data_IF_018856099837
#
_entry.id   IF_018856099837
#
_cell.length_a   1.000
_cell.length_b   1.000
_cell.length_c   1.000
_cell.angle_alpha   90.00
_cell.angle_beta   90.00
_cell.angle_gamma   90.00
#
_symmetry.space_group_name_H-M   'P 1'
#
loop_
_entity.id
_entity.type
_entity.pdbx_description
1 polymer ?
#
# COMPACT_ATOMS: atom_id res chain seq x y z
N UNK A 1 -4.59 -32.51 -8.08
CA UNK A 1 -3.68 -32.73 -7.13
C UNK A 1 -3.24 -31.18 -6.76
N UNK A 2 -3.76 -30.67 -5.48
CA UNK A 2 -3.46 -29.14 -4.89
C UNK A 2 -1.94 -29.06 -4.59
N UNK A 3 -1.76 -27.53 -4.89
CA UNK A 3 -0.56 -26.99 -4.11
C UNK A 3 -0.30 -27.48 -2.67
N UNK A 4 0.58 -28.30 -1.96
CA UNK A 4 0.41 -28.56 -0.40
C UNK A 4 0.98 -26.78 -0.12
N UNK A 5 -0.41 -26.45 0.70
CA UNK A 5 -0.09 -25.48 1.85
C UNK A 5 0.56 -25.26 2.59
N UNK A 6 1.69 -24.21 2.29
CA UNK A 6 3.21 -23.79 3.10
C UNK A 6 2.59 -24.47 4.53
N UNK A 7 3.94 -25.20 4.77
CA UNK A 7 3.93 -25.71 6.55
C UNK A 7 3.55 -24.91 7.39
N UNK A 8 2.60 -24.50 8.33
CA UNK A 8 2.52 -23.57 9.33
C UNK A 8 3.93 -22.62 10.02
N UNK A 9 4.97 -23.70 9.80
CA UNK A 9 6.05 -23.45 10.93
C UNK A 9 7.03 -22.22 9.58
N UNK A 10 6.74 -22.15 8.23
CA UNK A 10 7.63 -21.36 7.20
C UNK A 10 6.42 -20.06 7.20
N UNK A 11 5.94 -19.66 7.31
CA UNK A 11 5.64 -18.57 7.42
C UNK A 11 6.00 -17.70 8.64
N UNK A 12 6.28 -18.59 9.53
CA UNK A 12 7.31 -17.67 11.25
C UNK A 12 8.95 -17.89 10.96
N UNK A 13 9.21 -18.31 9.94
CA UNK A 13 10.52 -17.46 9.09
C UNK A 13 10.75 -16.47 8.62
N UNK A 14 9.57 -15.78 8.16
CA UNK A 14 9.67 -14.66 7.44
C UNK A 14 9.00 -13.60 8.14
N UNK A 15 8.86 -13.41 9.41
CA UNK A 15 8.38 -12.08 10.00
C UNK A 15 9.54 -11.99 10.95
N UNK A 16 9.86 -10.73 10.87
CA UNK A 16 10.87 -9.91 11.83
C UNK A 16 10.42 -10.66 13.16
N UNK A 17 11.57 -10.49 14.24
CA UNK A 17 11.75 -11.42 15.27
C UNK A 17 10.70 -10.16 16.04
N UNK A 18 9.28 -11.24 16.28
CA UNK A 18 8.18 -10.35 16.83
C UNK A 18 8.83 -9.48 17.86
N UNK A 19 9.70 -9.77 19.09
CA UNK A 19 10.67 -9.41 19.92
C UNK A 19 10.99 -7.75 19.41
N UNK A 20 11.51 -7.68 18.38
CA UNK A 20 11.92 -6.13 17.90
C UNK A 20 10.71 -5.47 17.67
N UNK A 21 9.58 -5.74 17.28
CA UNK A 21 8.34 -5.09 17.06
C UNK A 21 7.46 -4.83 18.04
N UNK A 22 7.66 -5.62 19.17
CA UNK A 22 6.92 -5.61 20.07
C UNK A 22 7.32 -4.38 21.36
N UNK A 23 8.08 -3.89 20.62
CA UNK A 23 8.97 -2.74 21.88
C UNK A 23 9.14 -1.50 21.16
N UNK A 24 8.64 -1.43 19.79
CA UNK A 24 8.36 -0.41 19.33
C UNK A 24 6.92 0.36 19.86
N UNK A 25 6.88 1.49 20.02
CA UNK A 25 5.46 2.05 20.54
C UNK A 25 4.61 2.19 19.48
N UNK A 26 3.28 1.51 19.58
CA UNK A 26 2.36 2.07 18.83
C UNK A 26 1.79 3.07 18.62
N UNK A 27 1.15 3.18 17.22
CA UNK A 27 0.48 4.76 17.33
C UNK A 27 -0.73 4.71 18.45
N UNK A 28 -1.71 6.13 19.01
CA UNK A 28 -2.48 6.05 19.12
C UNK A 28 -4.17 5.70 18.39
N UNK A 29 -5.01 5.37 19.32
CA UNK A 29 -6.02 4.99 18.85
C UNK A 29 -6.58 6.71 18.30
N UNK A 30 -7.21 6.92 17.12
CA UNK A 30 -7.84 7.95 16.66
C UNK A 30 -9.17 8.35 17.72
N UNK A 31 -9.70 9.34 17.59
CA UNK A 31 -10.79 9.79 18.11
C UNK A 31 -12.07 8.64 17.88
N UNK A 32 -12.69 8.11 18.39
CA UNK A 32 -14.26 7.56 17.78
C UNK A 32 -14.66 8.24 17.03
N UNK A 33 -15.12 7.92 15.88
CA UNK A 33 -16.27 8.17 14.15
C UNK A 33 -17.27 7.24 14.32
N UNK A 34 -18.11 7.62 13.57
CA UNK A 34 -19.98 7.08 13.10
C UNK A 34 -19.34 5.86 12.08
N UNK A 35 -19.67 5.06 11.71
CA UNK A 35 -19.11 4.03 10.77
C UNK A 35 -19.21 4.88 9.50
N UNK A 36 -20.67 6.03 9.37
CA UNK A 36 -21.09 6.38 8.13
C UNK A 36 -19.78 7.27 7.53
N UNK A 37 -18.73 7.86 8.28
CA UNK A 37 -17.49 8.19 8.27
C UNK A 37 -16.47 7.82 7.59
N UNK A 38 -16.48 6.22 8.23
CA UNK A 38 -15.64 5.22 7.36
C UNK A 38 -16.36 5.12 5.81
N UNK A 39 -17.54 4.93 5.87
CA UNK A 39 -18.41 4.93 4.70
C UNK A 39 -17.93 5.56 3.64
N UNK A 40 -17.23 6.86 3.67
CA UNK A 40 -17.26 7.69 3.30
C UNK A 40 -16.08 7.32 2.38
N UNK A 41 -15.07 6.78 2.62
CA UNK A 41 -13.65 6.26 2.14
C UNK A 41 -13.77 5.35 1.31
N UNK A 42 -13.64 5.37 -0.46
CA UNK A 42 -13.59 4.21 -1.39
C UNK A 42 -11.94 3.50 -1.12
N UNK A 43 -11.80 2.57 -0.55
CA UNK A 43 -10.45 1.77 -1.12
C UNK A 43 -10.45 0.73 -1.70
N UNK A 44 -9.70 0.49 -2.38
CA UNK A 44 -10.21 -0.53 -3.67
C UNK A 44 -8.92 -1.35 -3.70
N UNK A 45 -8.80 -2.81 -4.20
CA UNK A 45 -7.34 -3.23 -4.88
C UNK A 45 -6.78 -2.48 -6.32
N UNK A 46 -5.92 -2.45 -6.18
CA UNK A 46 -5.61 -1.90 -7.56
C UNK A 46 -3.91 -2.76 -8.00
N UNK A 47 -3.25 -3.16 -9.08
CA UNK A 47 -2.22 -3.73 -9.64
C UNK A 47 -1.69 -2.47 -9.99
N UNK A 48 -0.38 -3.05 -9.69
CA UNK A 48 1.01 -1.43 -9.83
C UNK A 48 1.37 -2.33 -10.88
N UNK A 49 1.25 -1.25 -12.36
CA UNK A 49 1.76 -1.99 -13.64
C UNK A 49 2.90 -1.16 -13.60
N UNK A 50 3.00 0.02 -13.14
CA UNK A 50 4.83 0.25 -13.31
C UNK A 50 5.42 1.41 -12.34
N UNK A 51 6.76 1.52 -11.80
CA UNK A 51 6.82 2.41 -10.70
C UNK A 51 7.90 3.43 -10.99
N UNK A 52 8.37 4.45 -11.60
CA UNK A 52 9.07 5.44 -11.74
C UNK A 52 9.52 6.33 -10.60
N UNK A 53 11.02 7.04 -10.89
CA UNK A 53 11.54 8.19 -9.93
C UNK A 53 10.32 9.33 -10.52
N UNK A 54 9.91 10.21 -9.94
CA UNK A 54 9.47 11.52 -9.99
C UNK A 54 10.66 12.80 -10.01
N UNK A 55 10.81 13.18 -11.40
CA UNK A 55 12.13 14.01 -11.56
C UNK A 55 12.02 15.44 -10.17
N UNK A 56 13.48 15.06 -9.81
CA UNK A 56 13.80 16.39 -8.88
C UNK A 56 13.59 15.67 -7.41
N UNK A 57 12.76 14.66 -7.46
CA UNK A 57 12.72 14.09 -5.94
C UNK A 57 13.61 13.42 -5.92
N UNK A 58 13.87 13.39 -4.15
CA UNK A 58 14.63 12.55 -3.53
C UNK A 58 13.72 11.36 -2.98
N UNK A 59 12.39 11.57 -2.74
CA UNK A 59 11.31 10.72 -2.04
C UNK A 59 10.62 10.16 -2.82
N UNK A 60 10.00 10.38 -4.00
CA UNK A 60 9.09 10.15 -4.10
C UNK A 60 9.12 9.21 -5.55
N UNK A 61 8.29 8.42 -6.01
CA UNK A 61 7.73 7.45 -7.20
C UNK A 61 6.47 7.98 -7.53
N UNK A 62 6.07 7.79 -9.03
CA UNK A 62 5.06 7.87 -9.31
C UNK A 62 4.75 6.10 -9.94
N UNK A 63 3.33 5.95 -9.56
CA UNK A 63 2.74 4.47 -9.86
C UNK A 63 1.63 4.97 -10.98
N UNK A 64 1.33 3.39 -11.87
CA UNK A 64 0.65 3.25 -12.55
C UNK A 64 -0.62 2.19 -11.90
N UNK A 65 -1.35 2.46 -11.66
CA UNK A 65 -2.26 1.72 -10.75
C UNK A 65 -3.85 1.26 -11.91
N UNK A 66 -3.63 0.38 -12.10
CA UNK A 66 -5.11 -0.80 -12.55
C UNK A 66 -5.51 -0.79 -11.83
N UNK A 67 -6.72 -0.37 -11.80
CA UNK A 67 -8.27 -0.68 -10.91
C UNK A 67 -9.37 -1.29 -11.77
N UNK A 68 -9.11 -2.39 -13.05
CA UNK A 68 -9.98 -3.38 -13.70
C UNK A 68 -10.56 -1.83 -14.92
N UNK A 69 -11.27 -1.33 -14.75
CA UNK A 69 -11.62 -0.53 -16.15
C UNK A 69 -10.69 0.74 -16.25
N UNK A 70 -9.56 1.27 -15.93
CA UNK A 70 -9.54 2.20 -15.69
C UNK A 70 -7.92 2.09 -14.93
N UNK A 71 -6.76 2.96 -14.91
CA UNK A 71 -5.59 3.35 -14.52
C UNK A 71 -5.51 4.26 -13.76
N UNK A 72 -4.78 4.75 -12.58
CA UNK A 72 -4.60 5.87 -12.11
C UNK A 72 -3.11 6.34 -11.95
N UNK A 73 -2.44 7.21 -12.17
CA UNK A 73 -1.44 7.62 -11.39
C UNK A 73 -1.61 8.12 -9.90
N UNK A 74 -0.50 7.18 -9.16
CA UNK A 74 -0.30 7.60 -7.66
C UNK A 74 1.03 7.78 -7.83
N UNK A 75 1.64 9.03 -6.99
CA UNK A 75 2.68 9.32 -6.20
C UNK A 75 2.80 8.64 -4.72
N UNK A 76 4.01 8.03 -4.21
CA UNK A 76 3.73 7.95 -2.92
C UNK A 76 5.29 8.16 -2.33
N UNK A 77 6.33 8.49 -1.61
CA UNK A 77 7.18 8.36 -1.15
C UNK A 77 7.77 7.13 -0.29
N UNK A 78 8.17 6.32 -1.19
CA UNK A 78 8.88 5.27 -0.75
C UNK A 78 10.42 5.29 -1.39
N UNK A 79 10.60 6.10 -2.20
CA UNK A 79 12.20 5.76 -2.65
C UNK A 79 13.58 5.71 -1.38
N UNK A 80 12.70 6.29 -0.50
CA UNK A 80 14.23 5.90 0.44
C UNK A 80 13.64 4.86 1.60
N UNK A 81 12.63 4.20 1.37
CA UNK A 81 12.08 3.30 2.32
C UNK A 81 12.50 1.73 1.33
N UNK A 82 13.11 1.82 -0.11
CA UNK A 82 12.79 0.59 -0.51
C UNK A 82 14.07 0.31 -0.71
N UNK A 83 15.10 -0.72 -1.30
CA UNK A 83 16.33 -0.40 -2.30
C UNK A 83 16.38 -0.71 -3.47
N UNK A 84 14.80 -1.03 -3.88
CA UNK A 84 14.68 -1.05 -5.33
C UNK A 84 13.01 -0.76 -5.27
N UNK A 85 12.59 0.40 -5.33
CA UNK A 85 11.00 0.73 -5.15
C UNK A 85 10.28 -0.21 -6.50
N UNK A 86 11.11 -0.89 -7.23
CA UNK A 86 10.53 -1.62 -8.59
C UNK A 86 9.97 -2.86 -8.11
N UNK A 87 10.52 -3.16 -7.21
CA UNK A 87 9.91 -4.89 -6.85
C UNK A 87 9.09 -4.91 -6.59
N UNK A 88 7.96 -3.51 -6.08
CA UNK A 88 6.56 -4.12 -6.28
C UNK A 88 5.63 -4.15 -7.80
N UNK A 89 5.80 -3.85 -8.67
CA UNK A 89 5.66 -3.86 -10.07
C UNK A 89 5.06 -5.14 -10.28
N UNK A 90 3.75 -5.53 -10.44
CA UNK A 90 2.91 -6.46 -10.97
C UNK A 90 2.36 -7.16 -9.60
N UNK A 91 2.68 -6.35 -8.39
CA UNK A 91 1.89 -6.83 -7.18
C UNK A 91 0.42 -6.22 -7.01
N UNK A 92 -0.53 -6.74 -6.24
CA UNK A 92 -1.82 -5.76 -5.96
C UNK A 92 -1.50 -5.09 -4.61
N UNK A 93 -2.29 -4.32 -4.70
CA UNK A 93 -2.22 -3.55 -2.91
C UNK A 93 -3.59 -2.58 -2.67
N UNK A 94 -3.70 -2.31 -1.75
CA UNK A 94 -5.17 -1.37 -1.44
C UNK A 94 -4.67 0.08 -1.48
N UNK A 95 -5.88 0.59 -2.09
CA UNK A 95 -5.33 2.54 -2.20
C UNK A 95 -7.06 2.62 -2.12
N UNK A 96 -6.79 4.38 -1.78
CA UNK A 96 -7.73 5.04 -1.37
C UNK A 96 -7.91 5.66 -2.63
N UNK A 97 -8.98 5.52 -3.42
CA UNK A 97 -9.41 6.20 -4.32
C UNK A 97 -10.40 7.07 -4.76
N UNK A 98 -11.21 7.39 -3.48
CA UNK A 98 -11.70 8.76 -3.68
C UNK A 98 -11.42 10.10 -2.61
N UNK A 99 -10.01 10.59 -2.77
CA UNK A 99 -8.76 11.57 -1.93
C UNK A 99 -8.98 12.58 -3.43
N UNK A 100 -9.02 13.47 -3.11
CA UNK A 100 -9.15 15.06 -4.32
C UNK A 100 -7.75 14.89 -5.05
N UNK A 101 -7.58 15.13 -5.81
CA UNK A 101 -6.26 15.07 -7.11
C UNK A 101 -5.27 15.89 -6.40
N UNK A 102 -3.97 15.66 -5.80
CA UNK A 102 -2.79 16.34 -5.16
C UNK A 102 -1.92 16.56 -6.29
N UNK A 103 -1.10 17.54 -6.46
CA UNK A 103 -0.14 18.17 -7.32
C UNK A 103 1.12 18.10 -6.47
N UNK A 104 1.59 17.16 -6.69
CA UNK A 104 2.97 16.95 -6.41
C UNK A 104 4.69 16.82 -6.78
N UNK A 105 5.15 17.79 -7.00
CA UNK A 105 6.72 18.21 -7.71
C UNK A 105 5.97 17.56 -9.31
N UNK A 106 4.86 18.53 -9.84
CA UNK A 106 4.77 18.17 -11.14
C UNK A 106 3.75 17.23 -11.45
N UNK A 107 3.50 16.07 -10.69
CA UNK A 107 2.80 15.03 -10.91
C UNK A 107 1.73 15.20 -10.33
N UNK A 108 0.49 14.82 -10.85
CA UNK A 108 -0.82 14.89 -10.10
C UNK A 108 -0.97 13.55 -9.85
N UNK A 109 -1.43 13.08 -8.02
CA UNK A 109 -1.54 12.15 -7.83
C UNK A 109 -3.06 12.32 -7.69
N UNK A 110 -3.58 10.53 -8.46
CA UNK A 110 -5.23 10.66 -8.16
C UNK A 110 -5.78 9.58 -7.08
N UNK A 111 -4.96 9.50 -6.50
CA UNK A 111 -5.43 8.41 -5.02
C UNK A 111 -3.90 8.04 -3.61
N UNK A 112 -4.27 7.73 -2.68
CA UNK A 112 -2.90 7.78 -1.81
C UNK A 112 -2.67 5.75 -1.99
N UNK A 113 -1.64 5.57 -1.82
CA UNK A 113 -1.29 4.20 -1.59
C UNK A 113 -1.47 3.84 -0.58
N UNK A 114 -2.44 2.73 0.53
CA UNK A 114 -2.17 2.39 1.94
C UNK A 114 -1.29 1.71 2.21
N UNK A 115 -0.39 2.00 3.20
CA UNK A 115 0.75 1.42 3.52
C UNK A 115 0.43 1.12 5.11
N UNK A 116 1.63 0.26 5.69
CA UNK A 116 1.44 -0.48 7.06
C UNK A 116 2.52 -0.03 7.43
N UNK A 117 2.77 0.85 8.79
CA UNK A 117 3.91 1.39 9.60
C UNK A 117 4.43 2.67 9.35
N UNK A 118 3.82 3.74 8.67
CA UNK A 118 4.59 4.60 8.99
C UNK A 118 4.31 5.65 9.83
N UNK A 119 3.23 5.34 10.56
CA UNK A 119 2.64 6.10 11.25
C UNK A 119 3.47 5.74 12.67
N UNK A 120 3.99 4.30 13.11
CA UNK A 120 4.49 4.23 13.57
C UNK A 120 5.82 3.76 13.61
N UNK A 121 6.52 4.83 13.04
CA UNK A 121 8.20 4.43 12.66
C UNK A 121 8.48 3.30 12.52
N UNK A 122 7.95 2.03 11.91
CA UNK A 122 8.26 1.05 11.46
C UNK A 122 8.51 1.09 9.99
N UNK A 123 9.67 0.47 9.35
CA UNK A 123 9.66 0.29 7.41
C UNK A 123 7.98 0.22 6.89
N UNK A 124 8.11 1.38 5.97
CA UNK A 124 6.77 0.83 5.25
C UNK A 124 6.79 -0.38 4.50
N UNK A 125 5.24 -1.23 4.39
CA UNK A 125 5.16 -2.02 3.85
C UNK A 125 3.56 -2.05 2.98
N UNK A 126 3.42 -2.71 2.38
CA UNK A 126 2.19 -2.72 1.30
C UNK A 126 1.03 -3.05 2.36
N UNK A 127 -0.19 -3.16 2.27
CA UNK A 127 -1.58 -3.42 2.36
C UNK A 127 -1.71 -4.22 1.02
N UNK A 128 -1.78 -5.56 1.32
CA UNK A 128 -1.80 -6.58 0.66
C UNK A 128 -3.49 -7.20 0.38
N UNK A 129 -4.07 -7.37 -0.48
CA UNK A 129 -5.36 -9.10 -0.23
C UNK A 129 -4.21 -10.28 -0.01
N UNK A 130 -5.23 -11.07 0.56
CA UNK A 130 -5.06 -12.31 1.20
C UNK A 130 -4.55 -13.07 0.07
N UNK A 131 -5.05 -13.17 -1.21
CA UNK A 131 -5.11 -13.91 -2.10
C UNK A 131 -5.76 -13.03 -3.19
N UNK A 132 -5.08 -12.91 -4.72
CA UNK A 132 -5.47 -12.54 -5.96
C UNK A 132 -7.00 -12.03 -5.82
N UNK A 133 -7.31 -10.95 -6.21
CA UNK A 133 -8.69 -10.63 -6.46
C UNK A 133 -8.57 -9.58 -7.59
N UNK A 134 -10.07 -9.52 -8.36
CA UNK A 134 -10.20 -8.36 -9.47
C UNK A 134 -9.76 -6.97 -9.59
N UNK A 135 -9.16 -6.77 -9.89
CA UNK A 135 -8.64 -5.60 -9.96
C UNK A 135 -9.71 -4.83 -9.93
N UNK A 136 -10.07 -3.51 -9.22
CA UNK A 136 -10.91 -2.37 -8.76
C UNK A 136 -11.91 -3.35 -7.72
N UNK A 137 -11.55 -4.25 -6.92
CA UNK A 137 -12.60 -4.67 -6.07
C UNK A 137 -12.31 -4.24 -4.60
N UNK A 138 -13.44 -3.76 -4.14
CA UNK A 138 -13.47 -2.44 -3.06
C UNK A 138 -13.11 -3.36 -2.05
N UNK A 139 -12.68 -3.14 -0.86
CA UNK A 139 -12.18 -3.11 0.61
C UNK A 139 -13.56 -2.48 1.65
N UNK A 140 -13.64 -3.19 2.47
CA UNK A 140 -15.08 -2.91 3.63
C UNK A 140 -16.12 -3.17 3.06
#
# INVERSE_FOLDING_TARGET
MGAALPRPREWLRHTAPCATIARMATAKIKPTIGLQVLDQVDIRVGTIESVEDVLGSDKLVQMRVRFGDHSRTIVAGMKQERANPREIEGRQALFVVNLEPRKMRGVVSEGMLFDIGYADGVRPVLAVPEAPVPDGTRAG
#
